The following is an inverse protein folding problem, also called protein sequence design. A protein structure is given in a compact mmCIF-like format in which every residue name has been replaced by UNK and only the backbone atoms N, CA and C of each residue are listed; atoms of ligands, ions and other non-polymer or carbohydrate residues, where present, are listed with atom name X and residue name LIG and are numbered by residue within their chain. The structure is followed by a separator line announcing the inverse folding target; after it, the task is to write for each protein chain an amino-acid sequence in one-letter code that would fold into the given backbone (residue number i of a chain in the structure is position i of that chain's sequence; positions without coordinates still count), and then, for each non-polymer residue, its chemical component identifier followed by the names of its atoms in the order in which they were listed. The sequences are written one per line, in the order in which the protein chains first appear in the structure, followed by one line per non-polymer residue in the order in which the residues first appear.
data_IF_655031629365
#
_entry.id   IF_655031629365
#
_cell.length_a   1.000
_cell.length_b   1.000
_cell.length_c   1.000
_cell.angle_alpha   90.00
_cell.angle_beta   90.00
_cell.angle_gamma   90.00
#
_symmetry.space_group_name_H-M   'P 1'
#
loop_
_entity.id
_entity.type
_entity.pdbx_description
1 polymer ?
#
# COMPACT_ATOMS: atom_id res chain seq x y z
N UNK A 1 2.99 -13.43 15.82
CA UNK A 1 1.88 -14.26 15.59
C UNK A 1 3.10 -15.95 15.92
N UNK A 2 1.98 -16.90 16.64
CA UNK A 2 2.69 -18.41 16.89
C UNK A 2 2.84 -19.00 15.26
N UNK A 3 3.99 -19.27 15.11
CA UNK A 3 4.11 -19.91 13.26
C UNK A 3 3.62 -21.20 13.52
N UNK A 4 2.75 -21.88 12.28
CA UNK A 4 2.11 -23.14 11.95
C UNK A 4 2.95 -23.75 10.94
N UNK A 5 3.48 -24.71 11.34
CA UNK A 5 4.31 -25.06 10.44
C UNK A 5 4.13 -26.62 9.66
N UNK A 6 3.79 -27.04 8.41
CA UNK A 6 3.65 -28.39 7.67
C UNK A 6 4.62 -29.31 7.88
N UNK A 7 4.85 -30.62 8.10
CA UNK A 7 6.47 -31.26 7.94
C UNK A 7 5.76 -32.35 6.84
N UNK A 8 6.41 -32.75 5.93
CA UNK A 8 6.63 -34.62 5.53
C UNK A 8 7.83 -35.02 5.33
N UNK A 9 7.24 -36.57 5.99
CA UNK A 9 8.39 -36.95 5.82
C UNK A 9 8.14 -38.63 5.88
N UNK A 10 9.13 -39.38 5.90
CA UNK A 10 8.94 -41.07 5.60
C UNK A 10 8.74 -41.56 6.57
N UNK A 11 7.88 -42.83 6.86
CA UNK A 11 7.21 -43.33 7.88
C UNK A 11 8.36 -43.92 9.35
N UNK A 12 9.56 -43.83 8.60
CA UNK A 12 10.91 -44.52 9.32
C UNK A 12 11.21 -43.45 9.72
N UNK A 13 11.28 -42.12 9.86
CA UNK A 13 12.05 -41.29 10.23
C UNK A 13 11.13 -40.57 11.54
N UNK A 14 9.79 -41.26 12.00
CA UNK A 14 9.06 -40.89 12.91
C UNK A 14 9.93 -40.26 13.97
N UNK A 15 10.46 -41.32 14.24
CA UNK A 15 11.68 -40.88 15.49
C UNK A 15 12.65 -39.24 15.34
N UNK A 16 13.29 -39.11 14.50
CA UNK A 16 13.58 -37.59 14.23
C UNK A 16 12.90 -36.54 14.59
N UNK A 17 11.66 -36.89 13.33
CA UNK A 17 10.25 -35.76 13.34
C UNK A 17 9.97 -36.08 14.92
N UNK A 18 9.71 -36.77 15.59
CA UNK A 18 8.94 -36.62 16.98
C UNK A 18 10.04 -35.58 17.69
N UNK A 19 11.06 -35.91 17.94
CA UNK A 19 12.33 -35.15 18.35
C UNK A 19 12.49 -33.57 18.40
N UNK A 20 12.11 -33.43 16.51
CA UNK A 20 12.16 -32.10 16.17
C UNK A 20 11.15 -31.16 16.65
N UNK A 21 9.60 -31.84 16.63
CA UNK A 21 8.22 -31.36 17.17
C UNK A 21 8.63 -31.00 18.34
N UNK A 22 9.43 -31.78 19.38
CA UNK A 22 9.01 -31.65 20.86
C UNK A 22 10.52 -30.24 20.44
N UNK A 23 11.09 -29.67 20.10
CA UNK A 23 12.30 -28.85 20.17
C UNK A 23 11.30 -27.56 19.39
N UNK A 24 10.76 -27.52 18.36
CA UNK A 24 9.80 -26.25 18.12
C UNK A 24 8.40 -26.16 18.73
N UNK A 25 7.50 -27.48 19.66
CA UNK A 25 6.68 -26.73 20.63
C UNK A 25 7.47 -26.06 21.23
N UNK A 26 8.37 -26.51 22.12
CA UNK A 26 8.81 -25.90 23.29
C UNK A 26 9.47 -24.35 22.76
N UNK A 27 9.42 -23.90 21.73
CA UNK A 27 9.57 -22.53 20.88
C UNK A 27 8.71 -21.96 20.38
N UNK A 28 6.90 -22.20 21.10
CA UNK A 28 5.80 -21.62 20.75
C UNK A 28 5.80 -21.76 19.17
N UNK A 29 6.37 -23.03 18.39
CA UNK A 29 5.83 -23.26 16.91
C UNK A 29 4.67 -24.41 16.94
N UNK A 30 3.69 -24.31 16.19
CA UNK A 30 2.90 -25.30 16.04
C UNK A 30 2.91 -26.19 14.16
N UNK A 31 3.22 -27.51 14.85
CA UNK A 31 3.67 -28.41 13.78
C UNK A 31 2.35 -29.07 13.17
N UNK A 32 1.94 -29.33 12.03
CA UNK A 32 1.22 -30.64 12.00
C UNK A 32 2.40 -31.22 10.82
N UNK A 33 2.34 -32.99 10.86
CA UNK A 33 2.86 -34.02 10.39
C UNK A 33 1.88 -34.64 9.61
N UNK A 34 2.79 -35.15 8.11
CA UNK A 34 1.85 -35.74 7.20
C UNK A 34 3.26 -36.60 6.54
N UNK A 35 2.79 -37.73 6.04
CA UNK A 35 3.57 -38.88 5.05
C UNK A 35 3.44 -38.24 3.96
N UNK A 36 4.74 -38.27 2.86
CA UNK A 36 5.02 -38.53 2.01
C UNK A 36 4.24 -38.77 1.07
N UNK A 37 3.44 -38.25 -0.03
CA UNK A 37 2.40 -38.89 -0.82
C UNK A 37 2.72 -38.08 -2.24
N UNK A 38 2.43 -39.56 -2.98
CA UNK A 38 2.59 -38.95 -5.10
C UNK A 38 1.76 -38.24 -5.17
N UNK A 39 1.86 -37.00 -5.64
CA UNK A 39 0.51 -35.67 -6.28
C UNK A 39 0.95 -35.95 -7.40
N UNK A 40 0.05 -35.53 -8.49
CA UNK A 40 -0.12 -35.31 -9.75
C UNK A 40 0.25 -33.66 -10.03
N UNK A 41 0.06 -33.12 -9.43
CA UNK A 41 0.91 -31.61 -9.12
C UNK A 41 1.42 -31.13 -8.23
N UNK A 42 2.54 -31.49 -7.74
CA UNK A 42 2.60 -31.25 -6.36
C UNK A 42 3.22 -29.57 -5.75
N UNK A 43 3.66 -28.76 -7.37
CA UNK A 43 3.46 -27.56 -7.02
C UNK A 43 2.07 -26.81 -6.20
N UNK A 44 1.02 -26.96 -7.03
CA UNK A 44 -0.70 -27.04 -6.77
C UNK A 44 -0.83 -27.39 -5.05
N UNK A 45 -0.75 -28.75 -4.65
CA UNK A 45 -0.01 -29.23 -3.75
C UNK A 45 0.43 -28.60 -2.77
N UNK A 46 1.80 -27.81 -2.83
CA UNK A 46 2.40 -27.12 -1.70
C UNK A 46 2.23 -25.67 -1.72
N UNK A 47 1.22 -24.92 -2.68
CA UNK A 47 0.02 -24.15 -2.96
C UNK A 47 -0.58 -24.09 -1.84
N UNK A 48 -1.44 -24.93 -1.91
CA UNK A 48 -2.43 -25.51 -1.10
C UNK A 48 -2.37 -25.53 0.09
N UNK A 49 -0.95 -26.04 0.58
CA UNK A 49 -0.79 -26.25 1.94
C UNK A 49 -0.16 -24.71 2.33
N UNK A 50 0.84 -23.58 1.71
CA UNK A 50 1.35 -22.61 1.93
C UNK A 50 0.00 -21.67 2.13
N UNK A 51 -1.35 -22.27 2.05
CA UNK A 51 -2.63 -20.94 2.40
C UNK A 51 -2.58 -21.10 3.92
N UNK A 52 -2.38 -22.67 4.52
CA UNK A 52 -3.03 -22.60 5.85
C UNK A 52 -1.62 -22.86 6.86
N UNK A 53 -0.67 -23.25 5.98
CA UNK A 53 1.06 -23.10 7.15
C UNK A 53 1.21 -22.31 6.38
N UNK A 54 2.78 -21.75 7.54
CA UNK A 54 3.13 -20.77 6.92
C UNK A 54 4.87 -21.12 6.70
N UNK A 55 5.20 -22.31 6.75
CA UNK A 55 6.03 -23.27 6.12
C UNK A 55 5.51 -24.67 5.49
N UNK A 56 6.50 -25.08 4.70
CA UNK A 56 6.59 -26.76 4.55
C UNK A 56 8.03 -26.69 4.89
N UNK A 57 8.22 -28.03 6.11
CA UNK A 57 9.63 -28.57 6.59
C UNK A 57 9.27 -29.88 5.37
N UNK A 58 10.46 -30.69 4.70
CA UNK A 58 10.43 -31.95 4.00
C UNK A 58 12.15 -32.20 4.56
N UNK A 59 11.51 -33.09 5.64
CA UNK A 59 12.22 -34.25 6.10
C UNK A 59 13.32 -35.11 5.33
N UNK A 60 14.44 -35.24 4.48
CA UNK A 60 15.19 -36.21 3.70
C UNK A 60 15.79 -37.11 4.45
N UNK A 61 16.08 -38.27 3.97
CA UNK A 61 16.97 -39.30 4.77
C UNK A 61 16.96 -40.35 3.50
N UNK A 62 17.80 -41.45 3.89
CA UNK A 62 18.63 -42.24 3.39
C UNK A 62 17.02 -43.55 3.03
N UNK A 63 15.77 -43.26 3.74
CA UNK A 63 14.34 -43.71 4.06
C UNK A 63 13.47 -43.12 3.19
N UNK A 64 13.49 -41.63 2.17
CA UNK A 64 12.96 -41.08 1.48
C UNK A 64 13.70 -41.65 0.18
N UNK A 65 15.25 -42.11 -0.06
CA UNK A 65 15.97 -42.91 -1.19
C UNK A 65 15.18 -43.67 -1.57
N UNK A 66 14.05 -44.26 -2.13
CA UNK A 66 13.34 -44.50 -3.29
C UNK A 66 13.37 -43.84 -4.51
N UNK A 67 14.74 -44.45 -5.06
CA UNK A 67 15.14 -43.26 -6.04
C UNK A 67 14.07 -42.63 -7.20
N UNK A 68 12.90 -43.29 -7.35
CA UNK A 68 11.93 -42.42 -7.99
C UNK A 68 11.27 -41.53 -7.08
N UNK A 69 11.45 -41.68 -5.54
CA UNK A 69 10.45 -40.44 -5.06
C UNK A 69 11.50 -39.07 -4.97
N UNK A 70 12.34 -39.35 -4.45
CA UNK A 70 13.58 -38.36 -4.55
C UNK A 70 13.74 -37.94 -5.39
N UNK A 71 13.89 -38.49 -7.00
CA UNK A 71 13.59 -37.46 -8.29
C UNK A 71 12.40 -36.64 -8.25
N UNK A 72 11.51 -37.23 -7.95
CA UNK A 72 10.35 -36.44 -8.06
C UNK A 72 10.20 -35.64 -7.10
N UNK A 73 10.42 -35.51 -5.72
CA UNK A 73 10.57 -34.45 -4.64
C UNK A 73 11.13 -33.33 -5.36
N UNK A 74 12.24 -33.81 -5.51
CA UNK A 74 13.73 -33.11 -5.72
C UNK A 74 13.29 -32.33 -7.25
N UNK A 75 12.16 -32.49 -8.09
CA UNK A 75 11.95 -31.94 -9.65
C UNK A 75 10.95 -30.95 -9.20
N UNK A 76 10.44 -31.55 -8.12
CA UNK A 76 9.09 -30.45 -7.70
C UNK A 76 9.60 -29.11 -7.02
N UNK A 77 10.29 -29.61 -6.33
CA UNK A 77 11.47 -28.90 -5.10
C UNK A 77 12.27 -27.98 -5.88
N UNK A 78 12.54 -28.73 -6.93
CA UNK A 78 13.65 -27.37 -8.14
C UNK A 78 12.93 -26.81 -8.45
N UNK A 79 11.80 -26.49 -9.45
CA UNK A 79 10.79 -26.00 -9.69
C UNK A 79 10.11 -25.08 -9.04
N UNK A 80 9.37 -25.43 -7.85
CA UNK A 80 9.11 -24.45 -7.16
C UNK A 80 10.27 -23.44 -6.32
N UNK A 81 11.59 -23.87 -5.84
CA UNK A 81 12.93 -22.80 -5.65
C UNK A 81 12.86 -22.22 -6.61
N UNK A 82 12.98 -22.54 -8.09
CA UNK A 82 13.00 -21.51 -9.18
C UNK A 82 11.87 -20.58 -9.09
N UNK A 83 10.64 -20.33 -8.53
CA UNK A 83 10.04 -19.95 -8.61
C UNK A 83 10.42 -18.66 -6.94
N UNK A 84 10.96 -17.50 -7.36
CA UNK A 84 11.37 -16.86 -6.50
C UNK A 84 10.32 -16.34 -4.79
N UNK A 85 9.36 -16.43 -5.46
CA UNK A 85 8.06 -16.33 -4.01
C UNK A 85 8.32 -17.75 -3.42
N UNK A 86 8.45 -18.81 -3.22
CA UNK A 86 8.33 -20.11 -2.77
C UNK A 86 9.76 -20.23 -1.86
N UNK A 87 10.86 -19.97 -2.65
CA UNK A 87 12.13 -20.57 -2.40
C UNK A 87 12.43 -20.13 -0.71
N UNK A 88 11.40 -20.07 0.06
CA UNK A 88 12.12 -19.66 1.63
C UNK A 88 11.18 -20.09 2.44
N UNK A 89 10.14 -20.16 2.66
CA UNK A 89 9.02 -20.95 2.86
C UNK A 89 8.99 -23.25 3.02
N UNK A 90 9.71 -23.13 2.51
CA UNK A 90 10.09 -24.60 1.91
C UNK A 90 11.23 -24.96 2.16
N UNK A 91 11.71 -25.70 3.59
CA UNK A 91 12.98 -25.94 4.16
C UNK A 91 13.14 -27.41 4.10
N UNK A 92 14.07 -27.65 3.26
CA UNK A 92 14.84 -29.30 3.07
C UNK A 92 15.52 -29.53 4.36
N UNK A 93 15.31 -30.68 5.34
CA UNK A 93 16.18 -30.66 5.98
C UNK A 93 16.75 -32.49 5.89
N UNK A 94 18.35 -31.98 5.91
CA UNK A 94 18.59 -33.62 4.93
C UNK A 94 19.64 -33.98 7.13
N UNK A 95 19.01 -35.21 6.64
CA UNK A 95 18.90 -36.27 8.30
C UNK A 95 20.11 -37.07 8.17
N UNK A 96 20.67 -37.71 6.92
CA UNK A 96 21.84 -38.34 6.82
C UNK A 96 23.06 -37.54 6.21
N UNK A 97 24.20 -37.59 6.32
CA UNK A 97 25.40 -36.48 5.92
C UNK A 97 25.99 -37.32 4.18
N UNK A 98 25.50 -38.95 4.07
CA UNK A 98 25.71 -39.84 2.87
C UNK A 98 24.73 -39.29 1.72
N UNK A 99 24.16 -38.39 1.80
CA UNK A 99 22.77 -38.58 0.93
C UNK A 99 23.41 -37.38 -0.14
N UNK A 100 23.20 -37.80 -1.65
CA UNK A 100 23.93 -36.89 -2.58
C UNK A 100 22.94 -36.08 -2.58
N UNK A 101 23.21 -34.66 -2.22
CA UNK A 101 22.76 -33.17 -2.92
C UNK A 101 22.46 -32.99 -3.94
N UNK A 102 21.53 -33.40 -4.76
CA UNK A 102 21.24 -32.82 -5.61
C UNK A 102 22.20 -31.32 -6.71
N UNK A 103 22.79 -31.12 -7.29
CA UNK A 103 23.06 -30.12 -8.14
C UNK A 103 22.85 -28.50 -8.32
N UNK A 104 21.09 -28.62 -8.05
CA UNK A 104 20.47 -27.75 -7.99
C UNK A 104 20.07 -27.31 -6.92
N UNK A 105 20.52 -28.53 -5.85
CA UNK A 105 20.24 -27.66 -4.09
C UNK A 105 22.12 -27.18 -3.36
N UNK A 106 22.91 -28.04 -4.70
CA UNK A 106 23.90 -27.43 -4.24
C UNK A 106 24.10 -25.66 -4.28
N UNK A 107 23.51 -25.30 -5.77
CA UNK A 107 24.34 -23.89 -5.89
C UNK A 107 23.44 -23.08 -5.84
N UNK A 108 22.06 -23.09 -5.61
CA UNK A 108 20.79 -22.61 -4.84
C UNK A 108 20.11 -22.72 -3.64
N UNK A 109 20.50 -24.24 -3.28
CA UNK A 109 19.04 -24.12 -2.20
C UNK A 109 19.81 -24.12 -0.65
N UNK A 110 18.97 -23.53 0.85
CA UNK A 110 19.01 -23.71 1.55
C UNK A 110 18.44 -25.08 2.43
N UNK A 111 19.69 -25.93 2.32
CA UNK A 111 19.01 -26.83 2.92
C UNK A 111 19.61 -26.91 4.71
N UNK A 112 19.08 -27.61 5.40
CA UNK A 112 19.87 -27.89 6.93
C UNK A 112 20.68 -29.94 6.92
N UNK A 113 21.80 -29.46 7.33
CA UNK A 113 22.04 -30.81 7.75
C UNK A 113 21.94 -31.03 8.90
N UNK A 114 21.37 -32.37 9.92
CA UNK A 114 20.83 -31.88 11.42
C UNK A 114 21.33 -33.25 12.40
N UNK A 115 21.89 -34.19 11.53
CA UNK A 115 22.71 -35.30 12.09
C UNK A 115 23.82 -34.90 12.61
N UNK A 116 24.10 -35.14 13.97
CA UNK A 116 24.88 -34.64 14.67
C UNK A 116 25.49 -33.42 14.76
N UNK A 117 24.62 -31.78 14.35
CA UNK A 117 24.30 -30.83 14.21
C UNK A 117 24.62 -29.98 15.53
N UNK A 118 25.40 -29.08 15.21
CA UNK A 118 25.67 -27.93 16.57
C UNK A 118 24.30 -27.58 17.22
N UNK A 119 23.66 -27.01 18.05
CA UNK A 119 22.54 -26.70 18.86
C UNK A 119 22.33 -25.22 18.29
N UNK A 120 23.06 -24.23 17.38
CA UNK A 120 22.97 -23.22 16.87
C UNK A 120 22.34 -23.62 15.26
N UNK A 121 22.03 -24.89 14.93
CA UNK A 121 21.37 -24.71 13.34
C UNK A 121 19.63 -25.22 13.67
N UNK A 122 19.81 -25.52 15.10
CA UNK A 122 17.87 -25.39 15.58
C UNK A 122 18.02 -24.17 16.05
N UNK A 123 18.33 -23.50 16.42
CA UNK A 123 18.46 -21.89 16.83
C UNK A 123 17.98 -21.36 15.71
N UNK A 124 19.04 -21.74 14.37
CA UNK A 124 18.66 -20.72 13.06
C UNK A 124 17.51 -20.83 12.31
N UNK A 125 17.11 -22.21 12.26
CA UNK A 125 15.70 -23.03 12.25
C UNK A 125 14.29 -22.00 12.53
N UNK A 126 14.70 -22.05 13.96
CA UNK A 126 13.53 -21.87 15.14
C UNK A 126 13.49 -20.19 14.38
N UNK A 127 14.52 -19.56 14.32
CA UNK A 127 14.65 -17.93 13.81
C UNK A 127 13.86 -18.20 13.00
N UNK A 128 14.38 -18.65 11.94
CA UNK A 128 13.65 -18.69 10.59
C UNK A 128 12.14 -18.95 10.26
N UNK A 129 11.55 -19.76 10.98
CA UNK A 129 10.12 -20.32 11.30
C UNK A 129 9.26 -18.80 12.05
N UNK A 130 9.92 -18.41 13.13
CA UNK A 130 9.59 -17.46 13.74
C UNK A 130 9.56 -16.13 12.64
N UNK A 131 10.39 -15.77 11.80
CA UNK A 131 10.37 -14.81 11.00
C UNK A 131 9.10 -14.97 9.91
N UNK A 132 9.38 -16.16 9.39
CA UNK A 132 8.32 -16.43 8.77
C UNK A 132 7.00 -16.88 9.28
N UNK A 133 6.57 -16.95 10.23
CA UNK A 133 5.36 -16.95 11.26
C UNK A 133 4.27 -15.38 10.94
N UNK A 134 3.25 -15.94 10.24
CA UNK A 134 2.36 -15.14 10.04
C UNK A 134 2.71 -14.64 8.23
N UNK A 135 3.77 -14.58 7.41
CA UNK A 135 4.03 -14.77 6.67
C UNK A 135 2.84 -16.17 5.43
N UNK A 136 1.67 -16.41 6.36
CA UNK A 136 0.46 -16.54 5.26
C UNK A 136 0.77 -15.84 4.15
N UNK A 137 0.99 -16.69 2.86
CA UNK A 137 0.96 -16.18 1.38
C UNK A 137 -0.17 -15.25 1.13
N UNK A 138 0.25 -14.21 0.76
CA UNK A 138 -0.58 -12.73 0.78
C UNK A 138 -1.12 -13.12 -0.91
N UNK A 139 -1.73 -13.77 -0.77
CA UNK A 139 -2.02 -14.43 -2.31
C UNK A 139 -2.69 -13.76 -2.95
N UNK A 140 -1.82 -13.44 -4.31
CA UNK A 140 -2.37 -12.38 -5.05
C UNK A 140 -4.19 -12.86 -5.50
N UNK A 141 -4.13 -13.89 -5.78
CA UNK A 141 -5.63 -14.14 -5.46
C UNK A 141 -6.53 -14.02 -4.57
N UNK A 142 -6.24 -13.94 -3.02
CA UNK A 142 -6.95 -13.18 -1.96
C UNK A 142 -7.00 -11.87 -2.34
N UNK A 143 -5.95 -10.78 -2.44
CA UNK A 143 -5.84 -9.38 -3.11
C UNK A 143 -6.93 -9.19 -4.38
N UNK A 144 -7.04 -10.14 -5.24
CA UNK A 144 -7.78 -10.37 -6.16
C UNK A 144 -8.92 -10.00 -5.99
N UNK A 145 -9.65 -11.25 -5.22
CA UNK A 145 -11.06 -10.80 -4.49
C UNK A 145 -11.59 -10.16 -3.69
N UNK A 146 -9.75 -9.79 -2.65
CA UNK A 146 -10.59 -8.44 -2.36
C UNK A 146 -10.96 -7.10 -3.13
N UNK A 147 -10.00 -6.69 -4.10
CA UNK A 147 -10.22 -5.85 -5.29
C UNK A 147 -11.32 -6.04 -5.87
N UNK A 148 -12.37 -6.97 -6.18
CA UNK A 148 -13.35 -7.62 -7.32
C UNK A 148 -14.43 -7.21 -6.16
N UNK A 149 -14.50 -7.33 -4.91
CA UNK A 149 -15.89 -7.13 -3.49
C UNK A 149 -15.53 -6.02 -3.63
N UNK A 150 -13.88 -5.02 -3.66
CA UNK A 150 -14.14 -3.27 -3.34
C UNK A 150 -14.98 -2.61 -4.29
N UNK A 151 -14.54 -3.15 -5.58
CA UNK A 151 -15.21 -2.50 -6.96
C UNK A 151 -16.45 -2.69 -6.78
N UNK A 152 -17.07 -3.78 -6.54
CA UNK A 152 -18.56 -3.93 -6.49
C UNK A 152 -18.90 -3.24 -5.02
N UNK A 153 -18.57 -3.26 -3.93
CA UNK A 153 -19.40 -1.92 -3.06
C UNK A 153 -19.11 -0.58 -3.68
N UNK A 154 -17.91 -0.22 -4.57
CA UNK A 154 -18.03 0.99 -5.35
C UNK A 154 -18.74 1.46 -6.35
N UNK A 155 -19.17 0.28 -7.21
CA UNK A 155 -20.21 0.38 -7.86
C UNK A 155 -21.44 0.69 -7.35
N UNK A 156 -21.62 -0.44 -6.21
CA UNK A 156 -23.01 0.42 -5.65
C UNK A 156 -23.10 1.16 -4.73
N UNK A 157 -22.55 2.02 -4.56
CA UNK A 157 -22.23 3.43 -4.12
C UNK A 157 -21.99 4.45 -5.22
N UNK A 158 -21.72 4.37 -6.37
CA UNK A 158 -21.64 4.83 -7.21
C UNK A 158 -23.22 4.93 -7.92
N UNK A 159 -23.73 3.70 -8.22
CA UNK A 159 -24.86 3.91 -8.64
C UNK A 159 -25.84 4.82 -7.49
N UNK A 160 -25.77 4.36 -6.15
CA UNK A 160 -26.57 4.68 -5.25
C UNK A 160 -26.44 6.90 -5.15
N UNK A 161 -25.37 7.33 -6.02
CA UNK A 161 -24.77 8.32 -6.23
C UNK A 161 -24.16 9.21 -4.79
N UNK A 162 -24.15 7.90 -3.74
CA UNK A 162 -23.16 7.92 -2.66
C UNK A 162 -22.03 7.39 -2.54
N UNK A 163 -21.08 7.80 -3.42
CA UNK A 163 -19.56 7.92 -3.53
C UNK A 163 -18.85 9.37 -3.86
N UNK A 164 -17.73 9.27 -2.57
CA UNK A 164 -17.37 10.60 -2.86
C UNK A 164 -15.77 10.42 -3.07
N UNK A 165 -15.17 11.08 -3.86
CA UNK A 165 -13.76 11.20 -3.86
C UNK A 165 -12.89 11.99 -3.02
N UNK A 166 -11.91 11.40 -2.43
CA UNK A 166 -10.58 12.44 -1.96
C UNK A 166 -9.60 12.26 -2.76
N UNK A 167 -9.19 13.27 -3.45
CA UNK A 167 -8.16 13.30 -4.02
C UNK A 167 -6.28 13.74 -3.26
N UNK A 168 -5.20 13.03 -3.48
CA UNK A 168 -4.31 14.05 -3.10
C UNK A 168 -3.44 14.08 -4.27
N UNK A 169 -2.15 14.77 -4.04
CA UNK A 169 -1.19 15.56 -4.57
C UNK A 169 -0.56 14.18 -6.15
N UNK A 170 -1.29 13.05 -5.89
CA UNK A 170 -0.72 12.08 -6.65
C UNK A 170 -1.42 11.70 -8.01
N UNK A 171 -2.50 12.46 -7.88
CA UNK A 171 -3.50 12.81 -9.16
C UNK A 171 -3.15 13.66 -9.74
N UNK A 172 -2.43 14.88 -9.69
CA UNK A 172 -1.57 15.36 -10.23
C UNK A 172 0.14 15.35 -10.74
N UNK A 173 0.51 14.40 -9.78
CA UNK A 173 1.89 14.13 -10.38
C UNK A 173 2.39 14.40 -11.93
N UNK A 174 1.51 13.58 -12.71
CA UNK A 174 2.09 13.43 -14.15
C UNK A 174 1.98 14.58 -14.71
N UNK A 175 1.10 15.93 -14.28
CA UNK A 175 1.44 16.74 -14.68
C UNK A 175 2.14 17.93 -14.33
N UNK A 176 3.54 17.06 -13.85
CA UNK A 176 4.57 18.08 -13.57
C UNK A 176 4.04 18.68 -11.72
N UNK A 177 3.39 18.58 -11.11
CA UNK A 177 2.23 19.17 -10.11
C UNK A 177 3.66 18.39 -8.66
N UNK A 178 4.32 18.88 -7.90
CA UNK A 178 5.32 18.02 -7.10
C UNK A 178 4.43 18.13 -6.13
N UNK A 179 4.94 16.36 -5.59
CA UNK A 179 4.26 16.11 -4.08
C UNK A 179 4.57 17.48 -2.93
N UNK A 180 4.12 17.16 -1.68
CA UNK A 180 3.68 18.31 -0.68
C UNK A 180 5.48 18.50 -0.21
N UNK A 181 6.66 17.39 -0.25
CA UNK A 181 7.87 17.35 0.51
C UNK A 181 8.79 18.21 -0.69
N UNK A 182 7.98 17.92 -2.08
CA UNK A 182 9.28 18.32 -3.17
C UNK A 182 8.74 19.58 -2.97
N UNK A 183 7.65 20.11 -2.81
CA UNK A 183 6.89 21.64 -3.56
C UNK A 183 7.34 22.27 -1.92
N UNK A 184 7.68 21.42 -0.78
CA UNK A 184 8.41 22.93 0.49
C UNK A 184 9.44 22.88 0.29
N UNK A 185 10.58 21.67 -0.91
CA UNK A 185 11.73 22.04 -0.89
C UNK A 185 12.07 22.80 -2.25
N UNK A 186 11.11 22.90 -3.18
CA UNK A 186 11.35 23.99 -4.11
C UNK A 186 10.90 25.43 -3.03
N UNK A 187 9.81 25.59 -2.85
CA UNK A 187 10.11 26.78 -2.07
C UNK A 187 11.26 27.39 -0.70
N UNK A 188 11.78 26.08 -0.37
CA UNK A 188 12.83 26.41 0.18
C UNK A 188 14.23 26.86 -0.91
N UNK A 189 14.33 26.72 -1.68
CA UNK A 189 15.12 26.87 -3.03
C UNK A 189 15.18 27.98 -3.41
N UNK A 190 13.85 28.19 -3.51
CA UNK A 190 13.49 29.76 -4.31
C UNK A 190 13.32 30.99 -3.69
N UNK A 191 13.02 30.17 -2.08
CA UNK A 191 13.61 31.58 -1.21
C UNK A 191 14.94 31.86 -1.18
N UNK A 192 15.77 30.91 -0.93
CA UNK A 192 17.87 30.80 -1.26
C UNK A 192 17.99 31.13 -1.94
N UNK A 193 17.14 31.93 -2.97
CA UNK A 193 17.97 31.71 -4.42
C UNK A 193 19.00 30.64 -4.60
N UNK A 194 18.58 29.60 -4.43
CA UNK A 194 19.00 28.29 -5.28
C UNK A 194 18.43 27.82 -6.39
N UNK A 195 19.38 27.04 -7.18
CA UNK A 195 18.48 26.10 -8.27
C UNK A 195 17.67 25.02 -7.99
N UNK A 196 16.38 24.81 -8.81
CA UNK A 196 15.53 23.66 -8.84
C UNK A 196 16.35 22.19 -9.01
N UNK A 197 17.42 22.39 -10.14
CA UNK A 197 18.37 21.04 -10.06
C UNK A 197 18.62 20.58 -8.37
N UNK A 198 18.50 21.03 -7.22
CA UNK A 198 19.22 20.74 -6.34
C UNK A 198 18.02 19.91 -5.37
N UNK A 199 16.63 20.03 -6.13
CA UNK A 199 15.28 19.78 -5.40
C UNK A 199 15.80 18.08 -5.21
N UNK A 200 15.97 17.04 -5.89
CA UNK A 200 15.96 15.77 -5.22
C UNK A 200 17.62 15.44 -4.28
N UNK A 201 18.10 16.09 -4.38
CA UNK A 201 19.83 16.14 -3.40
C UNK A 201 19.25 16.56 -2.04
N UNK A 202 18.80 17.93 -2.06
CA UNK A 202 18.26 18.28 -0.84
C UNK A 202 17.26 17.73 -0.28
N UNK A 203 15.84 16.74 -1.04
CA UNK A 203 15.12 15.92 -0.58
C UNK A 203 16.04 14.30 -0.11
N UNK A 204 16.79 14.12 -0.47
CA UNK A 204 17.56 12.66 -0.14
C UNK A 204 17.76 13.41 1.25
N UNK A 205 19.04 14.28 1.31
CA UNK A 205 19.77 14.97 2.70
C UNK A 205 18.66 15.18 3.68
N UNK A 206 17.63 15.96 3.37
CA UNK A 206 16.73 16.41 4.40
C UNK A 206 16.14 15.29 4.76
N UNK A 207 15.64 14.01 4.32
CA UNK A 207 14.64 12.83 4.36
C UNK A 207 15.87 12.08 5.40
N UNK A 208 17.10 11.77 4.57
CA UNK A 208 17.59 10.69 5.60
C UNK A 208 18.45 11.40 6.41
N UNK A 209 19.06 12.43 6.81
CA UNK A 209 20.25 13.10 7.19
C UNK A 209 20.11 13.75 8.47
N UNK A 210 19.01 14.81 8.02
CA UNK A 210 18.66 15.72 9.26
C UNK A 210 17.00 15.89 9.57
N UNK A 211 16.28 14.60 9.73
CA UNK A 211 14.90 14.05 10.66
C UNK A 211 14.40 15.23 10.73
N UNK A 212 14.30 16.73 9.36
CA UNK A 212 13.21 17.37 10.26
C UNK A 212 12.30 17.27 9.84
N UNK A 213 11.27 17.93 11.25
CA UNK A 213 9.65 18.11 10.59
C UNK A 213 9.80 19.00 9.32
N UNK A 214 8.80 18.59 8.58
CA UNK A 214 8.94 19.10 7.02
C UNK A 214 7.92 20.74 7.48
N UNK A 215 6.58 20.31 8.11
CA UNK A 215 5.63 21.67 8.79
C UNK A 215 6.63 22.29 9.71
N UNK A 216 7.06 22.00 10.19
CA UNK A 216 8.20 23.00 11.14
C UNK A 216 8.96 23.94 9.93
N UNK A 217 9.74 23.31 9.01
CA UNK A 217 10.44 23.82 7.92
C UNK A 217 9.62 24.46 7.49
N UNK A 218 8.27 24.17 6.86
CA UNK A 218 7.13 25.08 6.21
C UNK A 218 7.10 26.35 7.31
N UNK A 219 7.08 26.78 8.47
CA UNK A 219 7.12 27.36 9.56
C UNK A 219 7.77 28.43 9.44
N UNK A 220 9.16 28.02 8.94
CA UNK A 220 10.89 28.76 8.95
C UNK A 220 10.75 29.29 7.48
N UNK A 221 9.79 28.62 6.89
CA UNK A 221 10.51 29.43 5.94
C UNK A 221 8.70 30.91 5.50
N UNK A 222 8.17 30.20 5.85
CA UNK A 222 6.72 31.71 6.03
C UNK A 222 7.43 32.68 6.90
N UNK A 223 8.00 32.39 8.09
CA UNK A 223 8.35 33.23 9.04
C UNK A 223 9.64 34.10 8.52
N UNK A 224 10.18 33.76 7.62
CA UNK A 224 11.86 34.01 6.73
C UNK A 224 11.30 35.03 6.24
N UNK A 225 10.59 36.24 6.25
CA UNK A 225 11.01 37.60 5.33
C UNK A 225 10.00 37.55 3.88
N UNK A 226 9.28 36.54 3.44
CA UNK A 226 8.47 36.18 1.94
C UNK A 226 7.21 37.52 2.19
N UNK A 227 7.37 38.77 1.77
CA UNK A 227 6.35 39.32 2.19
C UNK A 227 5.09 38.86 1.02
N UNK A 228 4.87 37.45 0.61
CA UNK A 228 4.03 36.58 -0.17
C UNK A 228 4.13 35.49 0.13
N UNK A 229 4.15 34.69 0.89
CA UNK A 229 4.21 33.13 0.92
C UNK A 229 3.57 32.01 -0.33
N UNK A 230 2.19 32.74 -0.05
CA UNK A 230 0.97 32.28 -0.88
C UNK A 230 1.90 32.35 -2.66
N UNK A 231 2.15 33.40 -2.65
CA UNK A 231 2.62 33.67 -4.42
C UNK A 231 3.89 32.57 -4.61
N UNK A 232 4.58 32.20 -3.72
CA UNK A 232 6.17 31.42 -3.14
C UNK A 232 5.56 29.93 -3.82
N UNK A 233 4.36 29.76 -2.91
CA UNK A 233 3.85 27.85 -2.87
C UNK A 233 3.34 28.30 -4.44
N UNK A 234 2.64 29.01 -4.61
CA UNK A 234 2.03 28.95 -6.32
C UNK A 234 3.07 28.81 -7.41
N UNK A 235 3.98 29.62 -7.16
CA UNK A 235 5.23 29.63 -8.49
C UNK A 235 5.56 28.43 -8.17
N UNK A 236 5.93 27.94 -7.03
CA UNK A 236 7.00 26.69 -6.89
C UNK A 236 5.53 24.99 -7.06
N UNK A 237 4.40 25.51 -7.26
CA UNK A 237 4.00 24.14 -7.59
C UNK A 237 3.84 24.15 -9.00
N UNK A 238 2.96 25.30 -10.07
CA UNK A 238 3.21 25.17 -11.26
C UNK A 238 4.68 25.37 -12.27
N UNK A 239 5.88 25.54 -11.63
CA UNK A 239 6.89 25.70 -11.87
C UNK A 239 7.15 24.37 -13.31
N UNK A 240 6.82 23.34 -13.25
CA UNK A 240 7.34 22.34 -14.23
C UNK A 240 6.10 21.12 -14.34
N UNK A 241 5.08 22.30 -14.68
CA UNK A 241 3.64 21.80 -15.49
C UNK A 241 4.10 21.58 -16.77
N UNK A 242 3.56 20.21 -17.47
CA UNK A 242 3.66 19.58 -18.58
C UNK A 242 2.12 19.79 -19.34
N UNK A 243 1.19 19.30 -18.75
CA UNK A 243 -0.06 19.05 -19.50
C UNK A 243 -0.89 18.97 -17.83
N UNK A 244 -2.20 20.03 -18.30
CA UNK A 244 -3.22 19.63 -17.57
C UNK A 244 -4.18 18.13 -17.51
N UNK A 245 -3.58 17.53 -18.64
CA UNK A 245 -4.69 16.18 -18.63
C UNK A 245 -3.61 15.23 -18.57
N UNK A 246 -3.92 13.93 -17.67
CA UNK A 246 -3.19 12.99 -17.30
C UNK A 246 -4.06 11.82 -17.21
N UNK A 247 -4.02 10.64 -18.00
CA UNK A 247 -4.48 9.41 -17.51
C UNK A 247 -5.38 9.41 -16.40
N UNK A 248 -5.04 9.62 -15.39
CA UNK A 248 -5.78 9.05 -13.77
C UNK A 248 -6.68 10.76 -14.19
N UNK A 249 -6.14 12.00 -14.55
CA UNK A 249 -7.10 12.97 -14.42
C UNK A 249 -8.60 13.12 -15.31
N UNK A 250 -8.14 12.29 -16.40
CA UNK A 250 -9.40 11.99 -17.44
C UNK A 250 -9.97 10.90 -17.03
N UNK A 251 -9.36 10.03 -16.47
CA UNK A 251 -10.46 8.63 -15.43
C UNK A 251 -11.36 9.20 -14.23
N UNK A 252 -10.83 10.14 -13.60
CA UNK A 252 -11.72 11.38 -12.35
C UNK A 252 -12.57 12.10 -12.75
N UNK A 253 -12.57 12.27 -14.46
CA UNK A 253 -13.55 13.77 -15.44
C UNK A 253 -14.35 12.14 -15.84
N UNK A 254 -14.05 11.41 -16.67
CA UNK A 254 -14.96 10.10 -17.12
C UNK A 254 -16.15 9.71 -15.66
N UNK A 255 -15.42 9.55 -14.58
CA UNK A 255 -16.33 8.87 -13.21
C UNK A 255 -17.19 9.72 -12.98
N UNK A 256 -16.41 11.53 -13.02
CA UNK A 256 -17.71 12.77 -12.62
C UNK A 256 -18.91 12.64 -13.81
N UNK A 257 -18.74 12.42 -14.85
CA UNK A 257 -19.57 12.59 -15.83
C UNK A 257 -20.66 12.45 -15.17
N UNK A 258 -21.92 13.55 -15.61
CA UNK A 258 -23.10 13.17 -15.34
C UNK A 258 -23.90 11.67 -15.78
N UNK A 259 -24.47 10.81 -14.99
CA UNK A 259 -24.88 9.99 -15.26
C UNK A 259 -26.61 9.76 -14.60
N UNK A 260 -27.68 8.89 -15.22
CA UNK A 260 -28.79 8.64 -14.99
C UNK A 260 -28.75 7.67 -13.98
N UNK A 261 -27.86 6.62 -14.49
CA UNK A 261 -27.70 5.60 -13.31
C UNK A 261 -26.77 5.88 -12.20
N UNK A 262 -25.87 6.67 -12.24
CA UNK A 262 -25.08 6.70 -11.49
C UNK A 262 -24.36 8.23 -11.09
N UNK A 263 -23.17 8.24 -10.07
CA UNK A 263 -22.86 9.17 -10.34
C UNK A 263 -21.35 9.73 -8.62
N UNK A 264 -20.61 10.35 -9.20
CA UNK A 264 -20.15 10.96 -8.17
C UNK A 264 -20.83 12.17 -7.12
N UNK A 265 -20.84 11.85 -5.65
CA UNK A 265 -21.96 12.69 -4.65
C UNK A 265 -21.01 14.00 -4.87
N UNK A 266 -19.75 14.40 -4.45
CA UNK A 266 -18.55 15.61 -4.05
C UNK A 266 -17.10 14.78 -4.24
N UNK A 267 -16.33 15.93 -4.34
CA UNK A 267 -14.99 16.06 -4.66
C UNK A 267 -14.34 16.43 -3.50
N UNK A 268 -13.51 15.91 -2.56
CA UNK A 268 -13.08 16.41 -1.48
C UNK A 268 -11.25 16.66 -1.95
N UNK A 269 -10.54 17.68 -2.23
CA UNK A 269 -9.31 16.98 -2.58
C UNK A 269 -8.44 18.05 -1.84
N UNK A 270 -7.20 17.66 -1.24
CA UNK A 270 -6.07 17.72 -0.64
C UNK A 270 -5.04 18.97 -1.38
N UNK A 271 -5.04 19.29 -2.92
CA UNK A 271 -3.94 19.69 -3.64
C UNK A 271 -4.78 21.10 -3.59
N UNK A 272 -3.94 22.07 -3.97
CA UNK A 272 -3.93 23.34 -4.11
C UNK A 272 -4.40 23.69 -5.77
N UNK A 273 -3.49 22.69 -6.21
CA UNK A 273 -3.90 23.25 -7.64
C UNK A 273 -5.17 23.15 -8.13
N UNK A 274 -5.63 23.52 -9.72
CA UNK A 274 -6.50 24.17 -10.41
C UNK A 274 -7.03 22.87 -11.53
N UNK A 275 -6.13 21.87 -11.39
CA UNK A 275 -6.11 20.97 -12.20
C UNK A 275 -7.49 20.17 -12.90
N UNK A 276 -8.35 19.99 -11.70
CA UNK A 276 -9.58 19.24 -11.90
C UNK A 276 -10.28 20.86 -12.07
N UNK A 277 -10.32 21.32 -11.95
CA UNK A 277 -11.66 22.62 -12.38
C UNK A 277 -11.25 23.20 -14.44
N UNK A 278 -9.93 22.81 -14.58
CA UNK A 278 -9.83 23.24 -15.88
C UNK A 278 -10.45 22.00 -16.85
N UNK A 279 -9.76 21.00 -15.90
CA UNK A 279 -10.51 19.53 -16.55
C UNK A 279 -11.89 19.54 -16.92
N UNK A 280 -12.79 19.80 -15.75
CA UNK A 280 -13.76 20.44 -15.44
C UNK A 280 -14.72 21.41 -16.45
N UNK A 281 -14.09 22.35 -16.76
CA UNK A 281 -14.33 23.26 -17.78
C UNK A 281 -14.06 23.16 -19.32
N UNK A 282 -13.06 22.05 -19.62
CA UNK A 282 -12.53 21.86 -20.62
C UNK A 282 -13.97 20.47 -21.59
N UNK A 283 -14.17 19.98 -20.21
CA UNK A 283 -15.49 18.95 -20.49
C UNK A 283 -16.89 19.40 -20.35
N UNK A 284 -17.33 20.63 -20.16
CA UNK A 284 -18.03 21.17 -19.48
C UNK A 284 -18.87 20.38 -18.34
N UNK A 285 -18.67 20.06 -17.65
CA UNK A 285 -19.40 19.26 -16.41
C UNK A 285 -19.38 20.12 -15.41
N UNK A 286 -20.74 20.25 -15.40
CA UNK A 286 -20.78 21.74 -14.06
C UNK A 286 -20.25 21.21 -12.72
N UNK A 287 -19.73 22.20 -12.03
CA UNK A 287 -19.01 22.03 -10.38
C UNK A 287 -19.18 23.26 -10.08
N UNK A 288 -18.88 23.28 -8.91
CA UNK A 288 -18.46 24.34 -7.83
C UNK A 288 -18.12 24.16 -6.54
N UNK A 289 -16.69 25.17 -6.78
CA UNK A 289 -15.72 25.19 -5.31
C UNK A 289 -16.65 25.69 -4.19
N UNK A 290 -17.15 24.96 -3.22
CA UNK A 290 -17.79 25.21 -2.08
C UNK A 290 -16.89 26.16 -1.12
N UNK A 291 -16.07 26.37 -1.20
CA UNK A 291 -14.82 27.49 -0.43
C UNK A 291 -15.90 28.40 -0.21
N UNK A 292 -16.27 29.09 -1.72
CA UNK A 292 -16.88 30.42 -2.02
C UNK A 292 -18.04 30.52 -1.79
N UNK A 293 -19.05 29.65 -2.00
CA UNK A 293 -20.68 30.07 -1.96
C UNK A 293 -21.40 28.67 -1.62
N UNK A 294 -22.12 28.45 -0.13
CA UNK A 294 -23.23 27.73 -0.11
C UNK A 294 -24.77 28.20 -0.49
N UNK A 295 -25.61 27.51 -1.12
CA UNK A 295 -25.89 26.01 -1.19
C UNK A 295 -25.38 25.75 -2.42
N UNK A 296 -24.82 24.30 -2.73
CA UNK A 296 -24.64 24.05 -4.16
C UNK A 296 -25.66 23.80 -5.05
N UNK A 297 -25.66 24.48 -6.30
CA UNK A 297 -26.53 24.30 -7.16
C UNK A 297 -26.93 22.77 -7.44
N UNK A 298 -28.10 22.15 -7.98
CA UNK A 298 -28.87 21.11 -7.88
C UNK A 298 -28.00 20.38 -9.09
N UNK A 299 -27.03 20.83 -10.03
CA UNK A 299 -26.68 20.17 -11.28
C UNK A 299 -25.07 20.56 -11.17
N UNK A 300 -24.49 20.94 -10.26
CA UNK A 300 -23.01 21.19 -9.95
C UNK A 300 -22.53 20.14 -9.04
N UNK A 301 -21.46 19.46 -8.99
CA UNK A 301 -20.84 18.72 -8.56
C UNK A 301 -19.73 19.52 -7.90
N UNK A 302 -20.11 19.38 -6.06
CA UNK A 302 -18.79 19.96 -5.49
C UNK A 302 -17.34 19.86 -5.01
N UNK A 303 -16.46 20.57 -5.42
CA UNK A 303 -15.20 20.04 -5.05
C UNK A 303 -15.22 21.46 -3.70
N UNK A 304 -14.82 20.00 -2.74
CA UNK A 304 -13.66 20.36 -1.54
C UNK A 304 -12.74 20.84 -1.45
N UNK A 305 -11.66 21.62 -1.27
CA UNK A 305 -10.20 22.02 -1.17
C UNK A 305 -9.85 22.05 0.24
N UNK A 306 -10.14 21.16 1.47
CA UNK A 306 -9.89 21.51 2.70
C UNK A 306 -8.77 21.51 3.01
N UNK A 307 -7.51 21.63 2.26
CA UNK A 307 -6.17 22.73 2.22
C UNK A 307 -5.96 23.64 1.95
N UNK A 308 -6.66 24.30 1.19
CA UNK A 308 -6.84 25.67 0.29
C UNK A 308 -6.56 25.48 -1.01
N UNK A 309 -6.87 26.32 -1.33
CA UNK A 309 -6.94 26.29 -3.46
C UNK A 309 -5.93 27.72 -3.72
N UNK A 310 -4.95 27.06 -4.39
CA UNK A 310 -4.23 28.60 -5.15
C UNK A 310 -4.05 27.86 -6.81
N UNK A 311 -5.41 28.98 -7.45
CA UNK A 311 -4.86 28.67 -8.80
C UNK A 311 -3.87 29.63 -9.46
N UNK A 312 -3.75 28.87 -10.43
CA UNK A 312 -2.43 29.70 -11.39
C UNK A 312 -2.75 30.95 -11.87
N UNK A 313 -4.37 31.35 -11.94
CA UNK A 313 -4.52 32.92 -12.32
C UNK A 313 -5.13 33.04 -10.93
N UNK A 314 -3.87 33.91 -9.86
CA UNK A 314 -4.61 34.71 -8.92
C UNK A 314 -5.41 35.72 -8.79
N UNK A 315 -6.48 36.14 -8.35
CA UNK A 315 -7.19 36.93 -8.10
C UNK A 315 -6.81 37.46 -7.17
N UNK A 316 -6.18 38.95 -7.16
CA UNK A 316 -5.41 39.98 -6.14
C UNK A 316 -6.62 39.66 -4.91
N UNK A 317 -8.04 40.08 -5.42
CA UNK A 317 -8.95 40.05 -4.21
C UNK A 317 -9.44 39.06 -3.62
N UNK A 318 -8.99 38.01 -4.17
CA UNK A 318 -9.39 36.64 -2.85
C UNK A 318 -8.00 36.47 -2.21
N UNK A 319 -8.52 36.01 -0.76
CA UNK A 319 -7.74 35.68 0.01
C UNK A 319 -7.44 33.98 0.12
N UNK A 320 -6.35 34.18 -0.06
CA UNK A 320 -6.36 32.17 -0.77
C UNK A 320 -5.54 31.61 0.77
N UNK A 321 -6.20 31.17 1.59
CA UNK A 321 -5.94 30.09 2.62
C UNK A 321 -5.73 28.73 2.06
N UNK A 322 -3.81 28.38 3.16
CA UNK A 322 -3.46 27.17 2.42
C UNK A 322 -2.73 26.72 3.45
N UNK A 323 -2.78 25.53 4.15
CA UNK A 323 -3.06 24.77 5.50
C UNK A 323 -1.28 23.90 5.24
N UNK A 324 -0.35 25.01 4.91
CA UNK A 324 0.88 24.05 4.35
C UNK A 324 1.88 23.85 5.81
N UNK A 325 2.02 25.44 6.64
CA UNK A 325 2.82 24.91 8.07
C UNK A 325 2.12 24.69 9.46
N UNK A 326 3.13 24.41 10.44
CA UNK A 326 2.78 23.64 11.44
C UNK A 326 1.98 24.48 12.25
N UNK A 327 1.83 26.01 12.01
CA UNK A 327 0.52 26.92 12.76
C UNK A 327 -0.70 26.85 11.95
N UNK A 328 -1.00 26.34 10.82
CA UNK A 328 -1.66 26.33 10.24
C UNK A 328 -2.67 24.53 10.22
N UNK A 329 -1.84 24.04 10.21
CA UNK A 329 -1.98 22.50 11.10
C UNK A 329 -2.64 22.45 12.20
N UNK A 330 -2.27 23.38 13.60
CA UNK A 330 -2.36 23.41 14.34
C UNK A 330 -3.69 24.22 14.66
N UNK A 331 -4.17 25.37 14.03
CA UNK A 331 -5.56 25.72 13.65
C UNK A 331 -6.73 24.94 13.46
N UNK A 332 -6.30 24.15 12.15
CA UNK A 332 -7.05 22.79 11.72
C UNK A 332 -7.35 22.07 12.73
N UNK A 333 -6.39 21.65 13.52
CA UNK A 333 -6.49 20.60 14.76
C UNK A 333 -7.48 21.54 15.96
N UNK A 334 -6.91 22.55 15.94
CA UNK A 334 -8.06 23.24 17.07
C UNK A 334 -9.27 23.42 16.26
N UNK A 335 -9.90 23.87 15.71
CA UNK A 335 -11.05 24.06 14.57
C UNK A 335 -11.77 23.16 14.23
N UNK A 336 -12.63 22.63 15.20
CA UNK A 336 -12.95 21.10 15.28
C UNK A 336 -15.04 21.95 14.42
N UNK A 337 -14.84 22.85 14.74
CA UNK A 337 -16.11 23.62 13.50
C UNK A 337 -15.39 24.26 12.29
N UNK A 338 -14.36 24.16 12.04
CA UNK A 338 -14.13 24.45 10.59
C UNK A 338 -14.93 23.50 9.58
N UNK A 339 -15.31 24.48 8.19
CA UNK A 339 -15.95 23.86 7.60
C UNK A 339 -15.06 22.71 6.42
N UNK A 340 -14.22 22.83 6.61
CA UNK A 340 -13.11 21.59 6.33
C UNK A 340 -12.78 20.51 6.67
N UNK A 341 -12.61 20.93 8.13
CA UNK A 341 -13.20 19.37 8.94
C UNK A 341 -14.65 19.18 9.42
N UNK A 342 -15.58 19.54 9.13
CA UNK A 342 -17.08 18.92 8.98
C UNK A 342 -16.87 18.28 7.45
N UNK A 343 -16.72 18.92 6.40
CA UNK A 343 -17.26 18.59 5.04
C UNK A 343 -16.47 17.02 5.16
N UNK A 344 -15.32 16.70 5.58
CA UNK A 344 -14.52 15.07 5.92
C UNK A 344 -15.20 14.66 6.32
N UNK A 345 -15.88 15.06 8.20
CA UNK A 345 -16.32 14.03 8.85
C UNK A 345 -17.97 13.49 8.72
N UNK A 346 -18.36 14.39 7.52
CA UNK A 346 -20.22 14.01 7.14
C UNK A 346 -20.01 13.44 5.83
N UNK A 347 -18.33 13.80 4.82
CA UNK A 347 -17.89 12.80 3.92
C UNK A 347 -18.13 10.86 4.30
N UNK A 348 -17.41 11.01 5.26
CA UNK A 348 -16.63 10.00 6.30
C UNK A 348 -18.33 9.32 6.76
N UNK A 349 -19.15 10.37 7.07
CA UNK A 349 -19.84 9.18 7.66
C UNK A 349 -21.58 9.05 6.97
N UNK A 350 -21.50 9.87 5.46
CA UNK A 350 -22.61 9.92 5.13
C UNK A 350 -22.21 8.86 3.78
N UNK A 351 -20.85 8.93 3.27
CA UNK A 351 -20.74 8.33 2.22
C UNK A 351 -19.81 7.74 2.01
N UNK A 352 -19.71 6.26 1.32
CA UNK A 352 -18.19 5.62 0.70
C UNK A 352 -17.08 6.55 -0.02
N UNK A 353 -16.24 6.22 0.86
CA UNK A 353 -15.07 7.31 0.38
C UNK A 353 -13.92 6.40 -0.49
N UNK A 354 -13.63 6.88 -1.80
CA UNK A 354 -12.96 6.44 -2.96
C UNK A 354 -11.13 7.64 -2.49
N UNK A 355 -10.50 7.09 -1.77
CA UNK A 355 -9.37 7.61 -2.10
C UNK A 355 -8.13 7.66 -2.73
N UNK A 356 -7.49 8.22 -4.01
CA UNK A 356 -6.84 8.32 -5.03
C UNK A 356 -5.93 9.79 -4.86
N UNK A 357 -4.94 9.05 -4.94
CA UNK A 357 -3.48 10.26 -5.31
C UNK A 357 -2.79 10.58 -4.10
N UNK A 358 -3.66 9.62 -2.64
CA UNK A 358 -3.13 10.18 -1.55
C UNK A 358 -2.19 8.97 -0.93
N UNK A 359 -1.22 9.37 0.17
CA UNK A 359 -0.45 8.63 0.71
C UNK A 359 -1.06 7.95 1.82
N UNK A 360 -2.22 8.57 2.49
CA UNK A 360 -2.85 8.36 4.05
C UNK A 360 -1.88 8.19 5.06
N UNK A 361 -0.63 9.39 5.29
CA UNK A 361 0.01 9.46 6.11
C UNK A 361 -0.31 10.97 6.84
N UNK A 362 -1.43 11.67 6.00
CA UNK A 362 -1.23 13.20 7.03
C UNK A 362 -2.01 12.61 8.36
N UNK A 363 -1.27 13.04 8.94
CA UNK A 363 -2.22 13.32 10.53
C UNK A 363 -3.50 13.99 11.32
N UNK A 364 -4.20 14.51 9.86
CA UNK A 364 -5.13 15.22 10.32
C UNK A 364 -6.45 14.27 10.02
N UNK A 365 -6.26 13.58 8.77
CA UNK A 365 -6.93 12.61 7.79
C UNK A 365 -7.21 11.41 8.59
N UNK A 366 -5.92 10.90 9.00
CA UNK A 366 -6.07 9.58 10.01
C UNK A 366 -6.85 10.13 11.35
N UNK A 367 -6.64 11.26 12.03
CA UNK A 367 -7.38 11.74 13.22
C UNK A 367 -8.81 12.02 13.38
N UNK A 368 -9.07 11.65 11.69
CA UNK A 368 -10.97 12.28 11.15
C UNK A 368 -11.13 10.95 10.76
N UNK A 369 -10.57 10.32 10.31
CA UNK A 369 -10.83 9.17 10.07
C UNK A 369 -11.14 7.86 11.67
N UNK A 370 -9.89 8.29 12.42
CA UNK A 370 -10.26 7.36 13.54
C UNK A 370 -11.87 7.86 14.06
N UNK A 371 -11.75 9.09 14.91
CA UNK A 371 -13.12 10.01 15.28
C UNK A 371 -14.24 9.39 14.61
N UNK A 372 -14.11 9.11 13.36
CA UNK A 372 -15.54 8.99 12.15
C UNK A 372 -16.03 6.86 12.89
N UNK A 373 -14.78 6.39 13.12
CA UNK A 373 -14.79 4.63 13.09
C UNK A 373 -14.91 4.77 14.77
N UNK A 374 -14.71 5.35 15.67
CA UNK A 374 -14.85 5.58 17.17
C UNK A 374 -16.66 5.81 16.95
N UNK A 375 -17.31 7.27 16.62
CA UNK A 375 -18.60 6.92 16.94
C UNK A 375 -19.18 6.11 16.03
N UNK A 376 -19.40 5.47 15.01
CA UNK A 376 -20.17 4.96 14.38
C UNK A 376 -20.13 3.48 15.13
N UNK A 377 -19.32 3.30 16.44
CA UNK A 377 -19.30 1.47 16.43
C UNK A 377 -18.93 0.73 15.70
N UNK A 378 -18.02 1.04 14.56
CA UNK A 378 -18.17 0.16 13.13
C UNK A 378 -16.81 -0.67 13.20
N UNK A 379 -16.23 -1.15 14.24
CA UNK A 379 -15.02 -1.84 14.64
C UNK A 379 -14.72 -2.75 13.55
N UNK A 380 -16.32 -3.77 12.32
CA UNK A 380 -15.98 -4.78 11.74
C UNK A 380 -16.62 -4.59 10.83
N UNK A 381 -16.49 -3.57 9.55
CA UNK A 381 -16.70 -3.76 8.35
C UNK A 381 -15.88 -2.10 7.67
N UNK A 382 -14.96 -2.25 6.56
CA UNK A 382 -14.56 -1.31 6.09
C UNK A 382 -15.15 -0.85 4.93
N UNK A 383 -15.70 0.47 5.20
CA UNK A 383 -16.72 1.02 4.04
C UNK A 383 -16.18 1.82 2.93
N UNK A 384 -14.91 2.34 3.59
CA UNK A 384 -14.05 3.54 2.86
C UNK A 384 -12.80 2.59 1.76
N UNK A 385 -12.33 3.15 0.74
CA UNK A 385 -11.91 2.38 0.08
C UNK A 385 -10.14 3.67 -0.23
N UNK A 386 -8.87 3.05 -0.39
CA UNK A 386 -7.96 3.41 -1.11
C UNK A 386 -6.96 2.72 -2.06
N UNK A 387 -6.70 3.62 -2.93
CA UNK A 387 -6.11 3.27 -3.98
C UNK A 387 -4.76 3.83 -3.65
N UNK A 388 -3.68 2.39 -3.80
CA UNK A 388 -2.34 2.70 -3.30
C UNK A 388 -1.18 1.63 -4.70
N UNK A 389 0.21 2.52 -4.68
CA UNK A 389 0.64 2.13 -5.63
C UNK A 389 1.64 0.92 -4.58
N UNK A 390 1.78 -0.37 -5.42
CA UNK A 390 2.72 -1.30 -4.66
C UNK A 390 4.02 -0.73 -4.65
N UNK A 391 4.47 -0.98 -3.34
CA UNK A 391 5.98 -0.47 -3.26
C UNK A 391 6.95 -1.43 -4.52
N UNK A 392 7.93 -0.29 -5.00
CA UNK A 392 8.78 -0.36 -5.70
C UNK A 392 9.93 -1.24 -5.31
N UNK A 393 10.53 -2.10 -5.85
CA UNK A 393 11.43 -3.01 -5.54
C UNK A 393 12.96 -2.23 -6.24
N UNK A 394 13.70 -2.43 -4.81
CA UNK A 394 14.92 -1.36 -5.09
C UNK A 394 15.78 -2.78 -5.97
N UNK A 395 16.59 -2.41 -6.75
CA UNK A 395 17.20 -2.82 -7.57
C UNK A 395 18.67 -3.42 -6.84
N UNK A 396 18.98 -2.58 -5.99
CA UNK A 396 20.31 -3.15 -4.83
C UNK A 396 20.19 -3.89 -3.85
N UNK A 397 19.36 -4.69 -3.83
CA UNK A 397 19.24 -5.06 -2.16
C UNK A 397 19.68 -6.27 -2.57
N UNK A 398 20.76 -5.93 -1.83
CA UNK A 398 21.70 -7.69 -1.15
C UNK A 398 21.55 -7.55 0.41
N UNK A 399 20.74 -8.78 0.84
CA UNK A 399 20.61 -9.25 1.47
C UNK A 399 20.64 -10.54 1.28
N UNK A 400 21.70 -11.66 2.20
CA UNK A 400 21.85 -12.88 2.06
C UNK A 400 19.90 -13.40 2.57
N UNK A 401 19.84 -12.81 3.49
CA UNK A 401 18.75 -13.73 4.70
C UNK A 401 17.29 -13.06 4.39
N UNK A 402 17.55 -11.86 4.08
CA UNK A 402 16.13 -11.27 4.23
C UNK A 402 15.73 -10.70 2.44
N UNK A 403 14.65 -11.43 1.98
CA UNK A 403 14.16 -11.07 0.81
C UNK A 403 13.64 -9.81 0.79
N UNK A 404 13.37 -9.10 -0.15
CA UNK A 404 12.69 -7.79 -0.47
C UNK A 404 11.45 -7.90 -0.81
N UNK A 405 10.99 -8.79 -1.40
CA UNK A 405 9.51 -9.04 -1.79
C UNK A 405 8.90 -9.03 -0.61
N UNK A 406 9.41 -10.31 0.53
CA UNK A 406 8.59 -10.22 1.57
C UNK A 406 8.80 -9.27 2.69
N UNK A 407 9.68 -8.34 2.59
CA UNK A 407 9.70 -6.99 3.33
C UNK A 407 8.48 -6.07 2.82
N UNK A 408 8.64 -6.19 1.48
CA UNK A 408 7.85 -5.19 0.61
C UNK A 408 6.10 -5.75 0.92
N UNK A 409 6.27 -7.26 0.48
CA UNK A 409 5.02 -7.69 1.14
C UNK A 409 4.25 -7.38 2.52
N UNK A 410 5.44 -7.82 3.94
CA UNK A 410 4.90 -7.23 4.88
C UNK A 410 4.68 -5.84 5.38
N UNK A 411 5.30 -4.93 4.74
CA UNK A 411 4.77 -3.66 4.42
C UNK A 411 3.54 -3.33 4.16
N UNK A 412 3.06 -3.73 2.97
CA UNK A 412 1.59 -3.60 2.25
C UNK A 412 0.88 -4.80 3.21
N UNK A 413 0.94 -5.58 4.00
CA UNK A 413 0.26 -6.23 4.91
C UNK A 413 0.05 -5.24 6.06
N UNK A 414 1.35 -4.84 6.48
CA UNK A 414 1.02 -4.10 7.95
C UNK A 414 0.12 -2.84 7.74
N UNK A 415 0.62 -2.02 6.17
CA UNK A 415 -0.27 -0.94 5.62
C UNK A 415 -2.26 -1.26 5.86
N UNK A 416 -2.20 -2.53 4.91
CA UNK A 416 -3.38 -3.16 5.02
C UNK A 416 -4.45 -2.74 6.64
N UNK A 417 -3.71 -3.18 7.78
CA UNK A 417 -4.37 -3.27 8.67
C UNK A 417 -4.27 -2.59 9.29
N UNK A 418 -3.13 -1.40 8.97
CA UNK A 418 -3.49 0.57 9.59
C UNK A 418 -4.73 0.66 9.33
N UNK A 419 -4.31 0.49 7.79
CA UNK A 419 -5.99 0.90 6.97
C UNK A 419 -7.36 0.37 7.22
N UNK A 420 -7.59 -0.50 7.30
CA UNK A 420 -8.62 -1.51 8.07
C UNK A 420 -9.08 -0.66 9.34
N UNK A 421 -7.93 -0.85 10.11
CA UNK A 421 -8.31 0.14 11.67
C UNK A 421 -8.82 1.79 11.65
N UNK A 422 -8.63 1.95 10.49
CA UNK A 422 -9.80 3.19 10.26
C UNK A 422 -10.78 2.84 9.22
N UNK A 423 -11.22 1.92 9.17
CA UNK A 423 -12.19 1.29 8.29
C UNK A 423 -12.03 1.38 6.78
N UNK A 424 -10.78 1.28 6.50
CA UNK A 424 -10.63 1.53 5.20
C UNK A 424 -10.14 -0.02 4.51
N UNK A 425 -10.51 -0.42 2.76
CA UNK A 425 -9.71 -1.10 2.52
C UNK A 425 -8.63 -0.65 1.44
N UNK A 426 -7.66 -1.15 0.94
CA UNK A 426 -6.65 -0.82 -0.29
C UNK A 426 -6.73 -1.74 -1.35
N UNK A 427 -6.92 -1.31 -1.87
CA UNK A 427 -6.82 -1.51 -3.57
C UNK A 427 -5.72 -1.19 -3.98
N UNK A 428 -4.41 -2.35 -4.55
CA UNK A 428 -3.27 -2.53 -4.72
C UNK A 428 -3.44 -2.16 -6.12
N UNK A 429 -2.38 -1.35 -6.41
CA UNK A 429 -1.96 -1.45 -8.14
C UNK A 429 -0.65 -1.22 -8.49
N UNK A 430 -0.20 -1.77 -9.44
CA UNK A 430 1.46 -2.01 -10.15
C UNK A 430 1.61 -0.73 -10.80
N UNK A 431 0.88 0.12 -11.48
CA UNK A 431 1.29 1.42 -12.16
C UNK A 431 -0.13 2.54 -12.11
N UNK A 432 -0.01 3.77 -11.72
CA UNK A 432 -0.76 5.01 -12.19
C UNK A 432 -2.22 4.73 -13.27
N UNK A 433 -1.65 4.02 -14.09
CA UNK A 433 -2.34 3.62 -15.12
C UNK A 433 -3.63 2.92 -15.21
N UNK A 434 -3.77 1.96 -14.33
CA UNK A 434 -4.72 1.17 -13.65
C UNK A 434 -6.24 1.57 -13.41
N UNK A 435 -5.59 2.91 -12.92
CA UNK A 435 -7.29 3.60 -12.02
C UNK A 435 -7.93 4.43 -13.05
N UNK A 436 -7.83 4.32 -14.27
CA UNK A 436 -8.52 4.26 -15.52
C UNK A 436 -9.37 3.21 -15.96
N UNK A 437 -8.98 2.13 -15.65
CA UNK A 437 -9.48 0.55 -15.44
C UNK A 437 -10.47 0.24 -14.30
N UNK A 438 -9.70 0.62 -13.59
CA UNK A 438 -10.61 0.63 -11.87
C UNK A 438 -11.91 1.64 -12.02
N UNK A 439 -11.64 2.98 -12.44
CA UNK A 439 -13.29 3.47 -12.21
C UNK A 439 -13.82 2.89 -13.12
N UNK A 440 -13.48 2.80 -14.92
CA UNK A 440 -14.16 2.30 -16.02
C UNK A 440 -15.09 0.53 -15.50
N UNK A 441 -14.23 -0.06 -14.51
CA UNK A 441 -15.28 -1.13 -13.66
C UNK A 441 -15.79 -0.49 -12.58
N UNK A 442 -15.82 0.50 -11.93
CA UNK A 442 -16.64 0.71 -11.08
C UNK A 442 -17.85 1.46 -11.88
N UNK A 443 -17.76 2.27 -12.85
CA UNK A 443 -18.77 2.68 -13.37
C UNK A 443 -19.52 1.85 -14.18
N UNK A 444 -18.99 0.84 -15.01
CA UNK A 444 -20.02 -0.35 -15.82
C UNK A 444 -20.00 -1.69 -14.88
N UNK A 445 -19.46 -1.20 -13.65
CA UNK A 445 -20.05 -2.83 -12.98
C UNK A 445 -19.26 -4.23 -13.52
N UNK A 446 -18.31 -4.02 -13.69
CA UNK A 446 -17.19 -5.13 -14.19
C UNK A 446 -16.40 -6.17 -13.19
N UNK A 447 -16.61 -6.84 -12.58
CA UNK A 447 -15.61 -7.43 -11.34
C UNK A 447 -15.04 -8.40 -11.34
N UNK A 448 -14.41 -8.28 -12.29
CA UNK A 448 -13.24 -9.19 -13.04
C UNK A 448 -11.72 -9.15 -12.14
#
# INVERSE_FOLDING_TARGET
MTPNIYIEYHQDDQTFVTTLIDILNKNSIQTEQNYFRKYPDYKKHAEDILQEYDSIIWILSKNTLDYELLLWYSSAISEIELSEENRKLMIPIFIDIDIPIPNFLSDNARFLIMRDSPRKKYEDLIHTLQLNAGQRFFNSSFRGKCRSEAIKQLHQAYENKNLTLFCGAGISAGSGIPSWNHLLIRCFLKSSNLTSSYTNVLYDMLSKDLYLNQAILARMIKTSNEKNFCKLIQQALYEDIETDETTTINAIMDLCEPSENGGIKSIVTYNFDDLLECNFEKRNIKYQNRINQPPIAKDHLAIDHVHGFLPRILDEKMCYHVVFSEDEYHEQYSNTYANETLIQLTSLNESTCLYVGISFTDPNMRRLADVSIKHLHRKTEPRHYLIKQKPQSNPDWKHDFLSQKKVLEQIMFLEEMDAESFGFRIIWIDKFSEISQIFNDIKNGNFK
#
